data_IF_455316862949
#
_entry.id   IF_455316862949
#
_cell.length_a   1.000
_cell.length_b   1.000
_cell.length_c   1.000
_cell.angle_alpha   90.00
_cell.angle_beta   90.00
_cell.angle_gamma   90.00
#
_symmetry.space_group_name_H-M   'P 1'
#
loop_
_entity.id
_entity.type
_entity.pdbx_description
1 polymer ?
#
# COMPACT_ATOMS: atom_id res chain seq x y z
N UNK A 1 -11.26 -1.49 18.96
CA UNK A 1 -11.67 -2.55 18.56
C UNK A 1 -13.56 -2.33 18.58
N UNK A 2 -14.07 -2.48 19.32
CA UNK A 2 -15.70 -3.01 19.23
C UNK A 2 -16.54 -2.34 18.61
N UNK A 3 -16.00 -0.77 17.68
CA UNK A 3 -16.72 -0.39 16.79
C UNK A 3 -16.35 -0.15 15.06
N UNK A 4 -15.12 -0.82 15.05
CA UNK A 4 -14.89 -1.70 14.01
C UNK A 4 -15.51 -3.11 13.37
N UNK A 5 -15.13 -4.14 14.00
CA UNK A 5 -15.75 -5.25 14.29
C UNK A 5 -17.36 -5.29 13.81
N UNK A 6 -17.94 -4.13 13.86
CA UNK A 6 -19.28 -4.11 13.95
C UNK A 6 -20.07 -3.36 12.69
N UNK A 7 -18.78 -3.35 11.68
CA UNK A 7 -19.28 -2.59 9.91
C UNK A 7 -18.45 -4.24 9.30
N UNK A 8 -17.93 -5.39 10.02
CA UNK A 8 -17.77 -6.23 9.61
C UNK A 8 -18.31 -7.92 10.01
N UNK A 9 -18.55 -8.77 9.20
CA UNK A 9 -18.93 -9.68 9.40
C UNK A 9 -17.41 -10.50 9.83
N UNK A 10 -17.15 -11.14 11.07
CA UNK A 10 -16.14 -12.04 11.09
C UNK A 10 -16.47 -13.70 10.54
N UNK A 11 -15.66 -13.80 9.75
CA UNK A 11 -15.86 -15.49 9.69
C UNK A 11 -14.58 -16.33 9.69
N UNK A 12 -14.33 -17.01 10.83
CA UNK A 12 -13.18 -17.92 11.40
C UNK A 12 -13.71 -18.86 10.57
N UNK A 13 -12.64 -19.23 9.88
CA UNK A 13 -12.34 -21.12 8.99
C UNK A 13 -11.52 -21.83 9.43
N UNK A 14 -11.65 -22.71 9.98
CA UNK A 14 -10.36 -23.75 9.41
C UNK A 14 -9.98 -24.19 8.42
N UNK A 15 -8.62 -23.57 7.58
CA UNK A 15 -8.69 -23.95 6.55
C UNK A 15 -7.82 -25.16 5.87
N UNK A 16 -7.44 -26.10 7.03
CA UNK A 16 -6.98 -27.56 7.11
C UNK A 16 -8.10 -28.25 7.44
N UNK A 17 -9.26 -28.04 6.73
CA UNK A 17 -10.84 -28.75 7.53
C UNK A 17 -11.60 -28.38 6.48
N UNK A 18 -12.62 -27.44 7.07
CA UNK A 18 -13.93 -27.27 6.12
C UNK A 18 -13.73 -26.49 5.35
N UNK A 19 -12.60 -24.97 5.54
CA UNK A 19 -12.00 -24.51 4.53
C UNK A 19 -10.88 -24.56 3.49
N UNK A 20 -10.92 -25.75 3.08
CA UNK A 20 -9.50 -26.19 2.28
C UNK A 20 -10.31 -25.73 0.71
N UNK A 21 -11.06 -26.21 0.15
CA UNK A 21 -11.88 -24.93 -0.97
C UNK A 21 -11.60 -24.16 -0.67
N UNK A 22 -12.06 -23.28 0.13
CA UNK A 22 -12.17 -21.82 0.08
C UNK A 22 -10.36 -21.41 0.31
N UNK A 23 -9.50 -22.10 0.92
CA UNK A 23 -8.24 -21.83 0.66
C UNK A 23 -7.52 -21.70 -0.58
N UNK A 24 -7.89 -22.36 -1.31
CA UNK A 24 -7.47 -22.67 -2.83
C UNK A 24 -8.30 -21.84 -3.58
N UNK A 25 -9.70 -21.72 -3.11
CA UNK A 25 -10.16 -20.51 -4.62
C UNK A 25 -9.32 -19.06 -4.35
N UNK A 26 -8.85 -18.96 -2.55
CA UNK A 26 -8.40 -17.35 -2.73
C UNK A 26 -6.87 -17.33 -2.40
N UNK A 27 -6.11 -18.42 -3.00
CA UNK A 27 -4.80 -18.94 -2.93
C UNK A 27 -3.99 -18.41 -2.24
N UNK A 28 -4.65 -19.04 -0.76
CA UNK A 28 -3.96 -18.65 0.81
C UNK A 28 -2.81 -20.09 0.70
N UNK A 29 -1.41 -19.07 0.72
CA UNK A 29 -0.45 -19.29 0.81
C UNK A 29 0.37 -19.82 2.10
N UNK A 30 -0.16 -19.15 3.17
CA UNK A 30 0.27 -19.75 4.38
C UNK A 30 -0.71 -19.16 5.93
N UNK A 31 -0.69 -19.37 6.89
CA UNK A 31 -1.37 -19.24 8.12
C UNK A 31 -0.53 -18.32 9.02
N UNK A 32 -1.73 -17.84 10.08
CA UNK A 32 -2.82 -17.51 9.21
C UNK A 32 -2.48 -16.43 7.94
N UNK A 33 -3.90 -16.56 7.63
CA UNK A 33 -4.47 -15.52 6.86
C UNK A 33 -5.66 -14.64 6.77
N UNK A 34 -6.18 -13.44 7.21
CA UNK A 34 -7.09 -12.38 7.07
C UNK A 34 -7.36 -12.15 5.69
N UNK A 35 -8.67 -12.35 4.94
CA UNK A 35 -9.19 -11.48 3.80
C UNK A 35 -10.34 -10.68 4.21
N UNK A 36 -10.33 -9.79 3.69
CA UNK A 36 -11.44 -8.88 3.81
C UNK A 36 -11.82 -9.08 1.88
N UNK A 37 -13.68 -9.81 2.25
CA UNK A 37 -14.07 -9.55 1.06
C UNK A 37 -15.24 -8.61 0.80
N UNK A 38 -15.50 -8.01 -0.26
CA UNK A 38 -17.07 -7.78 -0.55
C UNK A 38 -18.03 -8.68 -0.77
N UNK A 39 -19.37 -8.00 -0.73
CA UNK A 39 -20.24 -9.14 -0.57
C UNK A 39 -20.40 -9.90 -2.38
N UNK A 40 -19.71 -9.27 -2.96
CA UNK A 40 -19.57 -10.18 -4.30
C UNK A 40 -18.49 -11.26 -4.07
N UNK A 41 -17.96 -11.43 -3.17
CA UNK A 41 -16.46 -12.47 -3.02
C UNK A 41 -15.31 -11.98 -3.69
N UNK A 42 -15.10 -10.76 -3.69
CA UNK A 42 -14.15 -10.34 -3.77
C UNK A 42 -12.88 -9.81 -3.17
N UNK A 43 -11.72 -9.94 -2.89
CA UNK A 43 -10.69 -9.65 -2.18
C UNK A 43 -10.13 -8.39 -2.49
N UNK A 44 -10.36 -7.50 -1.03
CA UNK A 44 -10.36 -6.12 -0.90
C UNK A 44 -9.45 -5.75 0.00
N UNK A 45 -8.89 -6.44 0.43
CA UNK A 45 -8.08 -6.44 1.92
C UNK A 45 -7.26 -8.11 2.16
N UNK A 46 -5.94 -7.89 2.72
CA UNK A 46 -5.15 -8.88 2.72
C UNK A 46 -4.44 -9.04 3.68
N UNK A 47 -4.77 -10.02 5.14
CA UNK A 47 -3.26 -9.79 5.98
C UNK A 47 -2.56 -11.16 6.47
N UNK A 48 -1.39 -11.16 5.71
CA UNK A 48 -0.58 -12.96 6.17
C UNK A 48 -0.01 -12.77 6.89
N UNK A 49 0.06 -13.78 7.95
CA UNK A 49 1.14 -13.90 8.78
C UNK A 49 0.28 -13.27 10.50
N UNK A 50 1.38 -13.36 11.46
CA UNK A 50 0.33 -12.70 12.55
C UNK A 50 0.70 -10.86 12.57
N UNK A 51 0.00 -10.03 12.24
CA UNK A 51 0.08 -8.89 12.93
C UNK A 51 -0.48 -8.23 14.73
N UNK A 52 0.67 -7.47 15.63
CA UNK A 52 -0.08 -6.62 16.08
C UNK A 52 -0.96 -5.95 16.39
N UNK A 53 -1.76 -5.96 17.49
CA UNK A 53 -3.04 -5.44 17.71
C UNK A 53 -3.40 -4.24 17.25
N UNK A 54 -2.25 -3.31 17.36
CA UNK A 54 -2.46 -1.64 16.68
C UNK A 54 -2.40 -1.47 15.20
N UNK A 55 -1.67 -2.42 14.65
CA UNK A 55 -1.11 -2.03 13.55
C UNK A 55 -2.25 -3.41 12.52
N UNK A 56 -2.67 -4.05 13.47
CA UNK A 56 -3.84 -5.12 12.36
C UNK A 56 -5.24 -3.81 12.57
N UNK A 57 -5.64 -3.09 13.63
CA UNK A 57 -6.58 -2.48 13.98
C UNK A 57 -6.24 -1.20 12.53
N UNK A 58 -5.25 -0.96 12.08
CA UNK A 58 -4.47 0.43 11.17
C UNK A 58 -5.04 -0.02 9.45
N UNK A 59 -4.59 -1.57 9.29
CA UNK A 59 -5.00 -1.90 8.27
C UNK A 59 -6.72 -2.29 8.19
N UNK A 60 -7.12 -2.89 9.12
CA UNK A 60 -8.46 -2.94 9.00
C UNK A 60 -9.34 -1.91 8.88
N UNK A 61 -8.87 -0.39 9.18
CA UNK A 61 -9.44 0.39 9.20
C UNK A 61 -9.35 1.43 7.64
N UNK A 62 -8.21 1.11 7.29
CA UNK A 62 -7.83 1.50 5.74
C UNK A 62 -8.96 0.45 4.54
N UNK A 63 -9.36 -1.00 5.23
CA UNK A 63 -9.84 -1.78 4.31
C UNK A 63 -11.50 -1.34 4.28
N UNK A 64 -11.88 -0.98 5.10
CA UNK A 64 -13.18 -0.23 5.91
C UNK A 64 -13.65 0.99 4.90
N UNK A 65 -12.29 1.41 5.15
CA UNK A 65 -12.40 3.27 4.33
C UNK A 65 -12.10 2.86 2.76
N UNK A 66 -11.25 2.44 2.35
CA UNK A 66 -11.08 1.81 0.56
C UNK A 66 -12.61 1.92 0.37
N UNK A 67 -13.13 0.58 1.22
CA UNK A 67 -14.96 -0.33 0.65
C UNK A 67 -16.18 0.76 0.71
N UNK A 68 -16.37 1.52 1.69
CA UNK A 68 -17.15 2.69 1.82
C UNK A 68 -16.74 3.61 1.08
N UNK A 69 -15.63 4.31 0.64
CA UNK A 69 -15.26 5.60 -0.37
C UNK A 69 -15.41 5.31 -1.69
N UNK A 70 -15.34 3.67 -1.97
CA UNK A 70 -15.15 3.28 -3.74
C UNK A 70 -16.57 3.43 -4.24
N UNK A 71 -18.06 3.49 -3.68
CA UNK A 71 -19.16 3.25 -5.00
C UNK A 71 -19.32 5.03 -5.20
N UNK A 72 -19.00 5.61 -4.00
CA UNK A 72 -18.97 7.11 -4.66
C UNK A 72 -17.90 7.44 -5.62
N UNK A 73 -16.34 7.05 -4.70
CA UNK A 73 -15.53 7.92 -6.02
C UNK A 73 -16.02 7.30 -7.05
N UNK A 74 -16.51 5.83 -7.37
CA UNK A 74 -16.79 5.33 -9.31
C UNK A 74 -17.97 6.36 -9.89
N UNK A 75 -19.19 6.51 -9.21
CA UNK A 75 -19.87 7.45 -9.67
C UNK A 75 -19.46 8.88 -10.17
N UNK A 76 -18.84 9.67 -9.03
CA UNK A 76 -18.58 10.85 -9.52
C UNK A 76 -17.47 10.65 -10.36
N UNK A 77 -16.60 9.70 -10.72
CA UNK A 77 -15.42 9.32 -11.82
C UNK A 77 -16.01 9.22 -13.34
N UNK A 78 -17.62 9.26 -13.08
CA UNK A 78 -18.65 9.21 -14.71
C UNK A 78 -18.31 10.80 -14.90
N UNK A 79 -18.26 11.45 -14.01
CA UNK A 79 -18.98 12.85 -14.29
C UNK A 79 -17.48 13.80 -15.21
N UNK A 80 -17.72 14.41 -15.93
CA UNK A 80 -16.77 15.26 -17.05
C UNK A 80 -15.99 16.17 -16.07
N UNK A 81 -16.81 16.77 -14.70
CA UNK A 81 -15.97 17.44 -13.69
C UNK A 81 -15.17 16.60 -12.75
N UNK A 82 -15.24 15.34 -12.70
CA UNK A 82 -14.34 14.54 -11.54
C UNK A 82 -13.44 15.31 -11.38
N UNK A 83 -12.84 15.29 -10.26
CA UNK A 83 -11.69 15.98 -9.93
C UNK A 83 -10.63 15.34 -9.89
N UNK A 84 -9.34 16.01 -9.98
CA UNK A 84 -7.50 15.02 -10.17
C UNK A 84 -7.86 14.33 -8.66
N UNK A 85 -8.73 14.95 -7.56
CA UNK A 85 -8.11 14.18 -6.36
C UNK A 85 -9.41 12.78 -5.96
N UNK A 86 -10.36 13.15 -7.04
CA UNK A 86 -11.58 11.81 -7.01
C UNK A 86 -10.73 10.67 -7.35
N UNK A 87 -10.01 11.15 -8.75
CA UNK A 87 -9.00 9.78 -9.47
C UNK A 87 -7.49 9.60 -8.86
N UNK A 88 -7.08 10.22 -7.86
CA UNK A 88 -6.17 9.88 -7.17
C UNK A 88 -6.69 8.82 -5.91
N UNK A 89 -7.76 9.21 -5.42
CA UNK A 89 -8.15 8.28 -4.33
C UNK A 89 -8.74 6.97 -4.79
N UNK A 90 -9.35 7.08 -6.04
CA UNK A 90 -9.77 5.90 -7.34
C UNK A 90 -8.32 4.77 -7.40
N UNK A 91 -6.99 5.56 -7.98
CA UNK A 91 -6.04 5.22 -8.01
C UNK A 91 -5.32 4.40 -6.81
N UNK A 92 -5.66 5.33 -5.44
CA UNK A 92 -5.47 4.22 -3.96
C UNK A 92 -5.81 2.97 -3.62
N UNK A 93 -7.21 3.20 -3.91
CA UNK A 93 -8.00 2.23 -3.88
C UNK A 93 -8.19 1.01 -4.49
N UNK A 94 -7.78 1.02 -5.87
CA UNK A 94 -7.38 -0.04 -7.14
C UNK A 94 -6.46 -0.68 -6.59
N UNK A 95 -5.20 0.10 -5.94
CA UNK A 95 -3.97 0.06 -5.94
C UNK A 95 -3.92 -0.66 -4.60
N UNK A 96 -4.55 -0.52 -4.20
CA UNK A 96 -4.67 -1.21 -2.52
C UNK A 96 -5.40 -2.80 -2.69
N UNK A 97 -6.10 -2.65 -3.56
CA UNK A 97 -6.83 -4.17 -4.14
C UNK A 97 -5.91 -4.95 -5.43
N UNK A 98 -5.24 -4.48 -5.51
CA UNK A 98 -4.08 -4.98 -6.50
C UNK A 98 -4.17 -4.74 -8.11
N UNK A 99 -5.47 -4.21 -7.93
CA UNK A 99 -6.27 -4.12 -9.61
C UNK A 99 -5.09 -2.89 -10.29
N UNK A 100 -4.11 -3.56 -10.58
CA UNK A 100 -3.17 -2.58 -11.57
C UNK A 100 -3.98 -1.87 -12.86
N UNK A 101 -4.13 -2.32 -13.66
CA UNK A 101 -4.73 -1.60 -14.90
C UNK A 101 -5.80 -0.17 -14.44
N UNK A 102 -6.68 -0.81 -13.43
CA UNK A 102 -7.60 0.57 -13.07
C UNK A 102 -6.49 1.37 -12.10
N UNK A 103 -5.52 1.06 -11.75
CA UNK A 103 -4.98 2.04 -10.64
C UNK A 103 -4.45 3.26 -11.34
N UNK A 104 -3.50 2.44 -12.03
CA UNK A 104 -3.10 3.12 -13.49
C UNK A 104 -3.67 4.41 -14.17
N UNK A 105 -4.44 3.60 -14.95
CA UNK A 105 -5.63 4.74 -15.75
C UNK A 105 -5.88 5.75 -14.72
N UNK A 106 -6.47 5.45 -12.88
CA UNK A 106 -6.74 6.74 -12.71
C UNK A 106 -5.64 7.16 -11.91
N UNK A 107 -4.83 6.74 -11.81
CA UNK A 107 -3.70 7.92 -11.38
C UNK A 107 -3.26 8.57 -12.51
N UNK A 108 -3.08 8.05 -13.76
CA UNK A 108 -3.02 9.30 -15.06
C UNK A 108 -4.11 10.47 -15.59
N UNK A 109 -5.08 9.73 -14.99
CA UNK A 109 -6.28 10.84 -15.07
C UNK A 109 -6.12 12.08 -13.67
N UNK A 110 -5.75 11.77 -12.59
CA UNK A 110 -5.86 12.10 -11.44
C UNK A 110 -4.45 13.63 -12.16
N UNK A 111 -3.23 12.69 -12.55
CA UNK A 111 -1.92 13.46 -13.12
C UNK A 111 -2.55 14.55 -14.72
N UNK A 112 -3.43 14.33 -15.22
CA UNK A 112 -3.78 14.68 -16.69
C UNK A 112 -4.89 16.04 -15.84
N UNK A 113 -4.84 16.06 -15.07
CA UNK A 113 -5.80 17.06 -13.82
C UNK A 113 -4.90 18.01 -12.91
N UNK A 114 -3.72 17.50 -13.43
CA UNK A 114 -2.37 18.69 -12.85
C UNK A 114 -2.72 18.52 -11.01
N UNK A 115 -3.14 17.28 -10.16
CA UNK A 115 -3.83 16.62 -8.87
C UNK A 115 -2.15 16.68 -8.34
N UNK A 116 -2.51 17.58 -7.15
CA UNK A 116 -1.05 17.42 -5.78
C UNK A 116 -0.86 17.44 -4.40
N UNK A 117 -2.87 16.79 -4.84
CA UNK A 117 -3.07 16.59 -3.02
C UNK A 117 -2.48 15.40 -2.35
N UNK A 118 -2.92 15.23 -1.15
CA UNK A 118 -2.06 14.21 -0.28
C UNK A 118 -2.43 12.66 -1.18
N UNK A 119 -3.26 12.39 -2.03
CA UNK A 119 -4.22 11.17 -2.72
C UNK A 119 -2.84 10.61 -3.71
N UNK A 120 -2.07 11.40 -4.00
CA UNK A 120 -1.32 11.70 -4.99
C UNK A 120 0.09 10.59 -4.41
N UNK A 121 0.33 10.78 -3.59
CA UNK A 121 1.75 9.90 -2.85
C UNK A 121 0.97 8.79 -2.82
N UNK A 122 -0.09 8.79 -1.53
CA UNK A 122 -0.88 7.39 -1.69
C UNK A 122 -1.04 6.60 -2.72
N UNK A 123 -1.66 6.76 -3.77
CA UNK A 123 -1.73 6.27 -5.29
C UNK A 123 -0.25 5.65 -5.43
N UNK A 124 0.65 6.43 -5.69
CA UNK A 124 1.74 6.46 -6.28
C UNK A 124 2.80 4.54 -5.84
N UNK A 125 2.65 4.98 -3.89
CA UNK A 125 2.88 4.05 -3.20
C UNK A 125 2.01 2.99 -3.18
N UNK A 126 1.21 2.69 -3.32
CA UNK A 126 0.17 1.25 -3.58
C UNK A 126 0.48 0.91 -4.93
N UNK A 127 0.67 1.71 -5.66
CA UNK A 127 1.09 0.84 -7.41
C UNK A 127 2.90 0.83 -7.33
N UNK A 128 3.27 0.98 -6.58
CA UNK A 128 4.63 0.92 -6.58
C UNK A 128 5.22 -0.20 -5.39
N UNK A 129 4.26 -0.62 -4.82
CA UNK A 129 4.21 -1.86 -4.01
C UNK A 129 3.93 -2.97 -5.06
N UNK A 130 2.68 -3.01 -5.60
CA UNK A 130 2.20 -3.79 -6.58
C UNK A 130 3.33 -4.47 -7.55
N UNK A 131 4.20 -3.41 -8.43
CA UNK A 131 5.28 -3.53 -8.93
C UNK A 131 6.66 -4.16 -8.37
N UNK A 132 6.83 -3.58 -7.05
CA UNK A 132 7.96 -4.33 -6.07
C UNK A 132 7.56 -5.51 -5.82
N UNK A 133 6.34 -5.81 -5.30
CA UNK A 133 5.82 -7.72 -5.17
C UNK A 133 6.11 -7.99 -6.50
N UNK A 134 5.91 -7.63 -7.70
CA UNK A 134 5.81 -8.47 -9.18
C UNK A 134 7.64 -8.30 -9.31
N UNK A 135 8.37 -8.08 -8.32
CA UNK A 135 9.50 -7.74 -8.94
C UNK A 135 10.24 -7.48 -10.46
N UNK A 136 8.84 -6.26 -10.40
CA UNK A 136 9.02 -4.82 -11.74
C UNK A 136 9.73 -3.91 -10.98
N UNK A 137 11.16 -4.25 -10.36
CA UNK A 137 11.71 -3.20 -10.06
C UNK A 137 11.90 -1.59 -10.51
N UNK A 138 11.81 -1.89 -11.83
CA UNK A 138 12.24 -0.88 -12.62
C UNK A 138 10.75 -0.03 -13.16
N UNK A 139 9.43 -0.51 -13.00
CA UNK A 139 8.82 0.43 -12.76
C UNK A 139 8.15 0.63 -11.28
N UNK A 140 8.62 -0.09 -9.97
CA UNK A 140 8.13 0.37 -9.08
C UNK A 140 9.09 1.98 -8.56
N UNK A 141 10.43 1.85 -8.48
CA UNK A 141 11.51 3.11 -8.12
C UNK A 141 10.68 4.22 -8.50
N UNK A 142 10.35 5.10 -10.10
CA UNK A 142 9.35 6.35 -10.46
C UNK A 142 8.71 6.30 -9.73
N UNK A 143 7.63 5.04 -9.62
CA UNK A 143 6.33 5.46 -8.63
C UNK A 143 6.93 6.07 -7.13
N UNK A 144 7.99 5.04 -6.55
CA UNK A 144 8.20 5.52 -4.70
C UNK A 144 8.39 6.91 -5.10
N UNK A 145 9.27 7.17 -6.05
CA UNK A 145 10.30 8.84 -6.59
C UNK A 145 8.74 9.70 -6.39
N UNK A 146 8.18 9.73 -7.30
CA UNK A 146 7.03 10.61 -6.98
C UNK A 146 6.27 10.39 -5.89
N UNK A 147 6.02 9.38 -5.21
CA UNK A 147 5.59 9.21 -3.65
C UNK A 147 6.18 10.39 -2.40
N UNK A 148 7.75 10.30 -2.88
CA UNK A 148 8.59 11.28 -2.03
C UNK A 148 8.39 12.63 -2.64
N UNK A 149 8.26 12.98 -3.48
CA UNK A 149 8.22 14.46 -4.21
C UNK A 149 7.17 14.76 -3.92
N UNK A 150 5.97 13.90 -3.83
CA UNK A 150 4.53 14.44 -3.96
C UNK A 150 3.80 14.55 -2.27
N UNK A 151 4.43 13.66 -1.20
CA UNK A 151 4.02 13.41 -0.23
C UNK A 151 4.02 14.85 0.80
N UNK A 152 2.53 14.82 1.11
CA UNK A 152 2.01 15.84 1.72
C UNK A 152 2.15 15.76 3.20
N UNK A 153 1.85 14.26 4.15
CA UNK A 153 2.16 13.66 5.39
C UNK A 153 3.71 12.86 5.42
N UNK A 154 4.46 13.50 6.30
CA UNK A 154 5.68 12.56 7.00
C UNK A 154 5.63 10.69 6.51
N UNK A 155 4.60 10.43 6.89
CA UNK A 155 4.51 9.05 7.04
C UNK A 155 4.64 8.32 5.40
N UNK A 156 3.56 9.00 4.61
CA UNK A 156 3.69 8.72 3.07
C UNK A 156 5.04 8.75 2.33
N UNK A 157 5.92 9.92 3.08
CA UNK A 157 7.76 9.77 2.30
C UNK A 157 7.90 9.20 2.82
N UNK A 158 7.62 8.73 4.32
CA UNK A 158 8.78 7.94 4.78
C UNK A 158 8.90 6.58 4.26
N UNK A 159 7.21 6.21 3.90
CA UNK A 159 7.20 4.93 3.48
C UNK A 159 7.78 4.97 1.77
N UNK A 160 7.59 6.12 1.29
CA UNK A 160 8.42 5.80 0.07
C UNK A 160 9.37 5.76 0.40
N UNK A 161 10.09 6.18 0.84
CA UNK A 161 12.19 5.64 1.19
C UNK A 161 12.36 5.28 1.65
N UNK A 162 11.26 3.95 2.39
CA UNK A 162 12.09 3.21 2.85
C UNK A 162 11.59 1.92 1.74
N UNK A 163 10.55 2.36 0.78
CA UNK A 163 10.34 1.00 -0.12
C UNK A 163 11.52 1.51 -1.06
N UNK A 164 11.83 2.71 -1.67
CA UNK A 164 13.21 3.05 -2.36
C UNK A 164 14.52 1.83 -2.11
N UNK A 165 14.31 2.40 -0.66
CA UNK A 165 15.77 1.65 -0.23
C UNK A 165 15.98 0.07 -0.85
N UNK A 166 14.55 -0.64 -0.61
CA UNK A 166 14.12 -1.96 -0.55
C UNK A 166 14.54 -2.10 -2.05
N UNK A 167 14.34 -1.61 -3.36
CA UNK A 167 14.09 -1.42 -4.47
C UNK A 167 15.88 -1.30 -4.70
N UNK A 168 16.62 -0.37 -3.97
CA UNK A 168 17.61 -0.25 -4.31
C UNK A 168 18.35 -1.24 -4.02
N UNK A 169 18.05 -2.06 -2.74
CA UNK A 169 19.12 -3.34 -2.40
C UNK A 169 18.64 -4.59 -3.46
N UNK A 170 17.50 -4.36 -3.53
CA UNK A 170 17.07 -5.50 -4.95
C UNK A 170 18.05 -5.18 -6.15
N UNK A 171 18.45 -4.10 -6.53
CA UNK A 171 18.88 -3.90 -7.84
C UNK A 171 20.60 -3.82 -7.40
N UNK A 172 20.89 -3.97 -6.38
CA UNK A 172 22.38 -4.30 -5.51
C UNK A 172 23.11 -2.53 -5.61
N UNK A 173 22.25 -1.31 -5.99
CA UNK A 173 22.57 -0.32 -5.71
C UNK A 173 23.42 0.18 -4.46
N UNK A 174 24.23 -0.03 -4.04
CA UNK A 174 24.44 0.30 -2.59
C UNK A 174 24.84 1.64 -2.45
N UNK A 175 25.02 2.89 -3.36
CA UNK A 175 24.95 3.89 -3.17
C UNK A 175 23.51 4.46 -3.55
N UNK A 176 22.70 4.39 -3.85
CA UNK A 176 21.44 4.96 -3.32
C UNK A 176 20.89 4.33 -2.49
N UNK A 177 21.18 3.24 -1.72
CA UNK A 177 20.21 2.31 -1.20
C UNK A 177 21.04 3.36 0.65
N UNK A 178 22.07 3.66 0.29
CA UNK A 178 23.14 4.30 1.75
C UNK A 178 22.75 5.75 1.83
N UNK A 179 22.27 6.33 0.40
CA UNK A 179 21.22 7.96 0.47
C UNK A 179 20.06 7.57 1.50
N UNK A 180 19.09 6.54 1.08
CA UNK A 180 17.89 6.52 1.34
C UNK A 180 18.18 6.58 2.66
N UNK A 181 19.00 5.28 3.42
CA UNK A 181 18.86 5.41 4.84
C UNK A 181 18.95 6.08 5.35
N UNK A 182 19.92 7.19 4.77
CA UNK A 182 20.25 8.58 5.67
C UNK A 182 19.46 9.71 5.61
N UNK A 183 19.18 9.51 4.16
CA UNK A 183 17.19 10.67 4.62
C UNK A 183 16.41 10.25 5.78
N UNK A 184 16.30 8.54 5.64
CA UNK A 184 14.70 8.21 6.48
C UNK A 184 15.37 8.78 8.04
N UNK A 185 16.71 8.47 8.61
CA UNK A 185 17.23 8.65 9.63
C UNK A 185 17.30 10.05 10.08
N UNK A 186 17.42 10.71 9.16
CA UNK A 186 17.53 12.71 9.55
C UNK A 186 16.00 12.95 9.42
N UNK A 187 14.97 12.25 9.12
CA UNK A 187 13.58 12.92 9.20
C UNK A 187 12.72 12.82 10.45
N UNK A 188 12.53 14.12 10.56
CA UNK A 188 11.67 14.43 12.15
C UNK A 188 10.88 13.74 12.22
N UNK A 189 9.52 13.72 11.27
CA UNK A 189 8.74 12.92 11.64
C UNK A 189 8.72 11.55 11.12
N UNK A 190 9.82 10.49 10.74
CA UNK A 190 9.60 9.09 9.99
C UNK A 190 9.04 8.43 11.04
N UNK A 191 8.49 7.34 10.27
CA UNK A 191 7.69 6.35 10.89
C UNK A 191 8.88 5.74 11.65
N UNK A 192 8.79 5.26 13.15
CA UNK A 192 9.84 4.78 13.85
C UNK A 192 10.37 3.23 13.60
N UNK A 193 9.78 2.63 12.83
CA UNK A 193 10.30 1.18 12.36
C UNK A 193 11.16 1.45 11.17
N UNK A 194 10.52 2.53 10.35
CA UNK A 194 11.67 2.52 9.20
C UNK A 194 12.67 3.33 9.41
N UNK A 195 13.13 4.28 10.59
CA UNK A 195 14.07 4.91 11.31
C UNK A 195 15.27 3.22 11.59
N UNK A 196 14.33 2.65 12.59
CA UNK A 196 15.46 1.50 13.09
C UNK A 196 15.66 0.75 12.04
N UNK A 197 14.93 0.23 10.95
CA UNK A 197 15.36 -0.96 9.38
C UNK A 197 16.28 -0.16 8.87
N UNK A 198 16.61 1.16 8.48
CA UNK A 198 17.67 2.16 7.67
C UNK A 198 18.65 2.09 8.90
N UNK A 199 18.90 2.43 9.75
CA UNK A 199 19.93 2.51 10.55
C UNK A 199 20.48 0.83 10.64
N UNK A 200 19.81 0.18 10.70
CA UNK A 200 19.95 -1.43 10.65
C UNK A 200 20.89 -1.62 9.23
N UNK A 201 19.89 -1.67 8.36
CA UNK A 201 20.87 -1.73 6.81
C UNK A 201 21.98 -0.86 6.43
N UNK A 202 21.98 0.30 7.06
CA UNK A 202 23.10 1.32 6.79
C UNK A 202 24.84 0.73 7.86
N UNK A 203 24.22 0.34 8.81
CA UNK A 203 25.56 -0.92 9.53
C UNK A 203 26.14 -1.73 8.18
N UNK A 204 25.15 -2.52 7.88
CA UNK A 204 25.29 -3.64 7.66
C UNK A 204 25.97 -3.41 5.71
N UNK A 205 25.44 -1.92 5.53
CA UNK A 205 26.52 -1.56 4.14
C UNK A 205 27.62 -0.74 4.42
N UNK A 206 27.59 -0.65 5.57
CA UNK A 206 29.09 0.35 5.78
C UNK A 206 30.11 -0.54 7.07
N UNK A 207 29.75 -2.06 7.10
CA UNK A 207 30.72 -2.99 7.22
C UNK A 207 31.34 -3.95 6.57
N UNK A 208 32.08 -3.29 5.40
CA UNK A 208 32.97 -3.83 5.30
C UNK A 208 34.43 -3.29 4.42
#
# INVERSE_FOLDING_TARGET
MVKLAAQLVPLKVNAEKEGVDLAKTYKVQGYPTILFLNAEGKVRGEIGGYLPPEEFSIEMQKFIELNAMYPKLLEESKSANASGETFAKLAWTYGSWKETKEAEASLAKAESKKYKGEYLAKACNAIGDIYQMSEEIDKAIPLFKKADSSAVKAEDRSYAKISLLFCYLSKQDVTNAKRMCNEIIKMKDAVKSHVETAKEILKELGGG
#
